data_IF_002596396032
#
_entry.id   IF_002596396032
#
_cell.length_a   1.000
_cell.length_b   1.000
_cell.length_c   1.000
_cell.angle_alpha   90.00
_cell.angle_beta   90.00
_cell.angle_gamma   90.00
#
_symmetry.space_group_name_H-M   'P 1'
#
loop_
_entity.id
_entity.type
_entity.pdbx_description
1 polymer ?
#
# COMPACT_ATOMS: atom_id res chain seq x y z
N UNK A 1 75.17 -15.08 0.15
CA UNK A 1 73.53 -15.07 0.04
C UNK A 1 73.16 -14.79 0.39
N UNK A 2 72.13 -13.60 0.12
CA UNK A 2 71.41 -12.06 0.53
C UNK A 2 70.21 -12.86 0.15
N UNK A 3 69.14 -13.06 0.99
CA UNK A 3 67.74 -12.94 0.84
C UNK A 3 67.19 -11.69 0.74
N UNK A 4 67.21 -11.27 -0.42
CA UNK A 4 66.16 -9.95 -0.57
C UNK A 4 64.77 -10.53 -0.12
N UNK A 5 63.84 -9.59 0.83
CA UNK A 5 62.28 -10.22 0.89
C UNK A 5 61.75 -9.18 0.40
N UNK A 6 60.77 -9.32 -0.97
CA UNK A 6 60.21 -8.43 -1.01
C UNK A 6 58.65 -8.03 -0.25
N UNK A 7 58.70 -7.51 0.45
CA UNK A 7 57.45 -6.99 0.76
C UNK A 7 55.89 -7.04 -0.09
N UNK A 8 55.53 -7.61 -0.56
CA UNK A 8 54.21 -7.20 -1.11
C UNK A 8 53.10 -6.55 -0.60
N UNK A 9 53.56 -5.17 -0.46
CA UNK A 9 52.42 -4.59 0.13
C UNK A 9 50.84 -4.34 -0.67
N UNK A 10 50.26 -5.18 -0.01
CA UNK A 10 48.59 -5.86 -0.87
C UNK A 10 47.45 -4.31 -0.46
N UNK A 11 47.65 -3.37 -1.03
CA UNK A 11 46.63 -2.56 -1.11
C UNK A 11 45.24 -3.26 -1.22
N UNK A 12 44.55 -3.82 -0.17
CA UNK A 12 43.36 -3.86 -0.48
C UNK A 12 42.28 -2.99 -0.47
N UNK A 13 41.71 -2.58 -1.88
CA UNK A 13 40.80 -1.95 -2.04
C UNK A 13 39.61 -2.57 -1.76
N UNK A 14 39.07 -2.03 -0.60
CA UNK A 14 37.68 -2.23 -0.60
C UNK A 14 36.48 -1.35 -1.15
N UNK A 15 36.11 -2.71 -2.18
CA UNK A 15 34.74 -2.03 -2.79
C UNK A 15 33.60 -1.70 -1.52
N UNK A 16 33.24 -0.31 -1.59
CA UNK A 16 32.27 0.29 -1.16
C UNK A 16 31.17 0.15 -1.51
N UNK A 17 30.69 -0.91 -1.48
CA UNK A 17 28.95 -1.33 -1.80
C UNK A 17 28.21 -0.41 -1.60
N UNK A 18 28.13 0.53 -2.60
CA UNK A 18 26.96 1.90 -2.31
C UNK A 18 25.13 0.97 -2.09
N UNK A 19 25.11 0.76 -0.71
CA UNK A 19 23.56 0.08 -0.40
C UNK A 19 22.56 1.11 -1.17
N UNK A 20 22.15 1.23 -1.58
CA UNK A 20 20.48 1.89 -2.47
C UNK A 20 19.84 2.02 -0.62
N UNK A 21 19.13 3.29 -0.30
CA UNK A 21 18.54 3.49 0.59
C UNK A 21 17.21 2.90 0.52
N UNK A 22 16.25 2.37 2.38
CA UNK A 22 15.14 1.99 2.59
C UNK A 22 14.21 1.45 1.03
N UNK A 23 13.76 1.17 0.40
CA UNK A 23 12.73 1.02 -0.18
C UNK A 23 11.34 1.67 0.79
N UNK A 24 10.61 2.65 0.53
CA UNK A 24 9.33 2.65 1.23
C UNK A 24 7.84 1.92 0.93
N UNK A 25 8.03 0.96 2.28
CA UNK A 25 6.32 0.83 2.20
C UNK A 25 5.59 1.77 2.87
N UNK A 26 4.26 1.49 1.82
CA UNK A 26 3.28 2.42 2.30
C UNK A 26 2.26 1.81 2.56
N UNK A 27 1.50 1.96 3.85
CA UNK A 27 0.63 1.63 4.32
C UNK A 27 -0.64 2.40 3.59
N UNK A 28 -1.48 1.77 3.48
CA UNK A 28 -3.34 2.17 2.88
C UNK A 28 -4.00 2.66 3.56
N UNK A 29 -4.00 2.39 4.80
CA UNK A 29 -5.12 2.31 6.03
C UNK A 29 -4.41 3.00 7.24
N UNK A 30 -5.07 4.09 7.61
CA UNK A 30 -4.67 5.31 8.80
C UNK A 30 -4.26 3.86 9.82
N UNK A 31 -5.91 3.58 10.32
CA UNK A 31 -6.06 2.54 11.89
C UNK A 31 -4.60 1.68 11.94
N UNK A 32 -4.38 0.89 10.55
CA UNK A 32 -2.97 -0.18 10.56
C UNK A 32 -1.92 0.74 11.00
N UNK A 33 -1.49 1.86 10.57
CA UNK A 33 -0.75 2.77 10.39
C UNK A 33 -0.38 3.11 12.05
N UNK A 34 -1.38 4.02 12.60
CA UNK A 34 -1.44 4.08 13.98
C UNK A 34 -0.91 3.30 14.98
N UNK A 35 -2.00 1.70 15.17
CA UNK A 35 -1.09 0.84 15.82
C UNK A 35 -0.09 0.56 15.38
N UNK A 36 0.97 0.75 14.39
CA UNK A 36 2.38 0.41 13.96
C UNK A 36 3.33 1.71 14.50
N UNK A 37 2.88 2.87 14.28
CA UNK A 37 3.14 3.91 14.87
C UNK A 37 2.98 4.20 16.68
N UNK A 38 2.18 3.27 17.22
CA UNK A 38 2.11 3.04 19.03
C UNK A 38 3.20 2.06 19.55
N UNK A 39 3.04 1.29 18.32
CA UNK A 39 4.08 -0.09 18.84
C UNK A 39 5.12 0.27 18.55
N UNK A 40 5.61 0.77 17.33
CA UNK A 40 7.30 1.09 16.71
C UNK A 40 7.91 2.21 17.71
N UNK A 41 6.96 2.95 18.57
CA UNK A 41 7.33 4.21 19.21
C UNK A 41 7.56 5.52 17.47
N UNK A 42 6.73 5.65 16.38
CA UNK A 42 7.11 6.44 15.35
C UNK A 42 5.80 7.69 15.15
N UNK A 43 6.17 8.28 14.30
CA UNK A 43 4.77 9.04 14.07
C UNK A 43 3.96 8.31 12.66
N UNK A 44 3.00 9.05 12.20
CA UNK A 44 2.17 8.37 11.32
C UNK A 44 2.43 9.73 9.87
N UNK A 45 3.17 9.45 8.91
CA UNK A 45 2.99 10.19 7.68
C UNK A 45 2.35 10.29 6.36
N UNK A 46 1.13 10.57 6.29
CA UNK A 46 -0.15 10.46 5.07
C UNK A 46 0.39 11.86 4.08
N UNK A 47 0.33 10.94 3.18
CA UNK A 47 0.07 11.71 1.67
C UNK A 47 -1.31 11.47 0.72
N UNK A 48 -1.87 12.67 0.99
CA UNK A 48 -2.81 12.29 -0.13
C UNK A 48 -2.60 12.69 -1.57
N UNK A 49 -2.84 11.59 -2.66
CA UNK A 49 -2.66 12.07 -3.89
C UNK A 49 -3.67 11.26 -4.85
N UNK A 50 -3.69 11.39 -5.99
CA UNK A 50 -4.24 10.71 -7.19
C UNK A 50 -3.58 11.13 -8.86
N UNK A 51 -4.03 9.90 -9.06
CA UNK A 51 -3.19 9.81 -10.50
C UNK A 51 -3.14 10.73 -11.45
N UNK A 52 -3.80 11.66 -11.51
CA UNK A 52 -4.27 12.97 -12.20
C UNK A 52 -3.62 14.13 -11.55
N UNK A 53 -2.79 13.81 -10.22
CA UNK A 53 -2.97 14.93 -10.02
C UNK A 53 -0.86 15.14 -10.22
N UNK A 54 -0.41 16.19 -11.02
CA UNK A 54 0.88 15.86 -11.36
C UNK A 54 1.69 16.68 -10.54
N UNK A 55 1.60 17.64 -9.72
CA UNK A 55 2.73 18.00 -8.51
C UNK A 55 2.49 16.38 -7.65
N UNK A 56 1.88 15.84 -7.71
CA UNK A 56 2.02 14.23 -6.35
C UNK A 56 2.57 13.67 -7.46
N UNK A 57 3.01 13.21 -8.94
CA UNK A 57 3.66 12.61 -9.84
C UNK A 57 5.09 12.87 -9.39
N UNK A 58 5.34 14.10 -9.65
CA UNK A 58 6.12 15.08 -9.89
C UNK A 58 7.40 14.58 -8.28
N UNK A 59 6.10 14.81 -6.81
CA UNK A 59 7.00 14.30 -5.67
C UNK A 59 7.90 12.69 -5.69
N UNK A 60 6.23 11.85 -6.17
CA UNK A 60 6.64 10.38 -6.37
C UNK A 60 8.42 10.38 -7.06
N UNK A 61 8.30 11.03 -8.43
CA UNK A 61 9.55 10.59 -8.79
C UNK A 61 10.43 11.16 -8.50
N UNK A 62 10.76 12.23 -7.73
CA UNK A 62 11.64 13.25 -7.08
C UNK A 62 11.84 13.31 -5.59
N UNK A 63 10.97 13.50 -4.98
CA UNK A 63 10.79 14.18 -3.37
C UNK A 63 11.69 12.27 -2.21
N UNK A 64 10.18 11.55 -2.92
CA UNK A 64 10.05 10.48 -2.19
C UNK A 64 11.62 9.54 -2.98
N UNK A 65 12.07 9.71 -4.00
CA UNK A 65 13.14 8.80 -4.47
C UNK A 65 14.41 9.09 -3.85
N UNK A 66 14.76 10.47 -3.59
CA UNK A 66 15.52 11.10 -1.92
C UNK A 66 16.48 10.29 -0.94
N UNK A 67 16.96 9.62 -1.06
CA UNK A 67 17.55 8.46 -0.26
C UNK A 67 17.78 9.34 1.51
N UNK A 68 17.90 10.46 1.24
CA UNK A 68 17.62 11.14 2.79
C UNK A 68 16.13 11.26 3.30
N UNK A 69 15.30 11.73 2.32
CA UNK A 69 13.93 11.72 2.70
C UNK A 69 13.55 10.07 2.96
N UNK A 70 13.36 9.37 1.96
CA UNK A 70 13.45 7.58 2.63
C UNK A 70 13.78 7.45 3.72
N UNK A 71 15.43 7.55 4.29
CA UNK A 71 15.92 7.08 5.19
C UNK A 71 14.97 7.48 6.62
N UNK A 72 14.74 9.17 6.71
CA UNK A 72 13.76 9.40 7.50
C UNK A 72 12.34 9.45 7.51
N UNK A 73 11.89 8.63 6.46
CA UNK A 73 10.38 8.08 6.49
C UNK A 73 10.42 6.84 7.34
N UNK A 74 11.49 5.83 6.52
CA UNK A 74 11.47 4.87 6.97
C UNK A 74 12.21 4.52 8.77
N UNK A 75 12.97 5.37 8.92
CA UNK A 75 13.31 5.65 10.63
C UNK A 75 12.36 5.95 11.64
N UNK A 76 11.82 7.24 11.60
CA UNK A 76 10.76 7.89 12.37
C UNK A 76 9.14 7.67 11.96
N UNK A 77 8.86 6.92 10.74
CA UNK A 77 7.19 6.89 10.40
C UNK A 77 6.84 6.26 9.76
N UNK A 78 5.44 5.92 9.91
CA UNK A 78 4.84 4.90 9.54
C UNK A 78 4.18 5.62 8.35
N UNK A 79 4.73 5.63 6.65
CA UNK A 79 4.48 6.35 5.64
C UNK A 79 2.80 5.67 5.29
N UNK A 80 1.86 6.48 5.25
CA UNK A 80 0.40 5.93 4.24
C UNK A 80 0.08 6.94 3.08
N UNK A 81 0.28 5.96 1.96
CA UNK A 81 0.06 6.89 0.32
C UNK A 81 -1.90 7.02 0.62
N UNK A 82 -3.13 7.78 0.78
CA UNK A 82 -4.17 7.85 0.27
C UNK A 82 -4.52 8.25 -0.92
N UNK A 83 -4.59 7.10 -2.00
CA UNK A 83 -5.38 7.62 -3.23
C UNK A 83 -6.80 7.82 -3.29
N UNK A 84 -7.03 8.77 -3.39
CA UNK A 84 -8.71 9.28 -2.97
C UNK A 84 -9.20 8.99 -3.93
N UNK A 85 -8.64 7.90 -5.33
CA UNK A 85 -9.77 7.61 -6.74
C UNK A 85 -9.35 5.67 -6.09
N UNK A 86 -8.62 5.23 -4.49
CA UNK A 86 -8.70 3.59 -4.34
C UNK A 86 -8.55 3.46 -3.10
N UNK A 87 -8.99 2.18 -2.80
CA UNK A 87 -9.10 1.83 -1.58
C UNK A 87 -9.93 2.71 -0.30
N UNK A 88 -9.35 3.09 0.93
CA UNK A 88 -10.15 4.43 1.67
C UNK A 88 -9.75 5.77 1.57
N UNK A 89 -8.99 6.02 0.87
CA UNK A 89 -8.45 7.16 0.32
C UNK A 89 -9.19 8.32 0.44
N UNK A 90 -10.67 8.03 -0.48
CA UNK A 90 -11.16 9.20 -0.46
C UNK A 90 -11.79 9.61 1.00
N UNK A 91 -12.07 8.64 1.71
CA UNK A 91 -12.52 8.08 3.30
C UNK A 91 -11.76 9.48 3.53
N UNK A 92 -10.56 9.00 3.89
CA UNK A 92 -8.97 9.54 4.63
C UNK A 92 -9.10 10.82 4.01
N UNK A 93 -9.48 10.93 3.10
CA UNK A 93 -9.57 12.88 2.18
C UNK A 93 -10.68 13.69 2.74
N UNK A 94 -11.93 12.95 3.34
CA UNK A 94 -12.94 13.86 3.90
C UNK A 94 -12.45 13.69 5.35
N UNK A 95 -12.26 12.80 5.73
CA UNK A 95 -12.28 12.58 7.48
C UNK A 95 -11.82 13.88 7.85
N UNK A 96 -10.18 14.10 7.33
CA UNK A 96 -9.13 15.24 7.37
C UNK A 96 -9.56 16.30 6.76
N UNK A 97 -10.66 16.37 6.33
CA UNK A 97 -11.37 17.75 5.52
C UNK A 97 -10.10 18.45 4.90
N UNK A 98 -9.18 17.80 3.94
CA UNK A 98 -8.53 17.80 2.70
C UNK A 98 -9.38 18.40 1.59
N UNK A 99 -8.91 19.22 1.22
CA UNK A 99 -8.99 20.11 -0.45
C UNK A 99 -8.51 20.10 -1.09
N UNK A 100 -7.25 20.00 -1.12
CA UNK A 100 -6.08 20.18 -2.28
C UNK A 100 -4.86 19.20 -2.56
N UNK A 101 -4.79 18.48 -3.41
CA UNK A 101 -3.56 17.86 -3.63
C UNK A 101 -2.21 18.21 -4.15
N UNK A 102 -1.39 18.23 -4.08
CA UNK A 102 -0.81 16.69 -3.30
C UNK A 102 -1.32 17.53 -1.33
N UNK A 103 -1.92 16.78 -0.47
CA UNK A 103 -2.03 17.15 1.06
C UNK A 103 -0.88 16.22 1.24
N UNK A 104 0.00 16.59 2.99
CA UNK A 104 0.43 15.83 3.99
C UNK A 104 0.11 16.12 5.06
N UNK A 105 -0.11 15.21 6.02
CA UNK A 105 -0.41 15.40 7.18
C UNK A 105 0.71 14.85 7.86
N UNK A 106 1.10 14.86 9.13
CA UNK A 106 2.06 14.27 10.15
C UNK A 106 1.20 14.49 11.31
N UNK A 107 0.90 13.15 11.73
CA UNK A 107 0.16 12.55 12.45
C UNK A 107 1.04 12.25 14.42
N UNK A 108 1.15 12.16 15.31
CA UNK A 108 2.02 11.14 16.47
C UNK A 108 0.73 10.03 16.61
N UNK A 109 1.90 9.22 17.42
CA UNK A 109 1.34 7.61 17.56
C UNK A 109 -0.23 7.72 18.09
N UNK A 110 -0.88 8.89 18.66
CA UNK A 110 -2.45 9.21 19.16
C UNK A 110 -3.19 9.78 18.43
N UNK A 111 -2.85 9.48 17.22
CA UNK A 111 -3.35 10.25 15.63
C UNK A 111 -3.55 11.81 15.84
N UNK A 112 -3.38 12.44 16.73
CA UNK A 112 -2.87 13.89 16.37
C UNK A 112 -2.02 14.23 15.41
N UNK A 113 -3.10 15.89 14.81
CA UNK A 113 -2.35 16.17 13.99
C UNK A 113 -0.72 17.04 14.37
N UNK A 114 0.22 16.96 14.12
CA UNK A 114 1.30 17.51 14.05
C UNK A 114 1.52 18.86 13.46
N UNK A 115 1.41 18.33 11.91
CA UNK A 115 1.59 19.67 11.06
C UNK A 115 0.51 18.65 9.61
N UNK A 116 -0.01 19.92 8.74
CA UNK A 116 -0.46 19.81 7.73
C UNK A 116 0.02 20.55 6.70
N UNK A 117 0.08 19.94 5.30
CA UNK A 117 0.99 20.81 4.14
C UNK A 117 0.42 20.76 2.99
N UNK A 118 -0.60 21.64 2.23
CA UNK A 118 -0.97 21.61 1.20
C UNK A 118 -0.56 22.70 0.24
N UNK A 119 0.78 21.84 -0.51
CA UNK A 119 1.89 22.29 -1.13
C UNK A 119 2.71 21.09 -1.50
N UNK A 120 2.93 21.03 -3.11
CA UNK A 120 3.95 20.10 -3.24
C UNK A 120 5.47 20.50 -2.43
N UNK A 121 6.16 19.77 -2.32
CA UNK A 121 7.71 20.15 -1.26
C UNK A 121 8.95 19.14 -2.28
N UNK A 122 9.70 19.76 -2.87
CA UNK A 122 11.31 19.41 -2.86
C UNK A 122 11.76 18.53 -1.50
N UNK A 123 12.58 17.37 -2.01
CA UNK A 123 13.38 16.87 -0.99
C UNK A 123 13.93 17.46 0.74
N UNK A 124 14.38 18.74 0.39
CA UNK A 124 15.63 19.33 1.36
C UNK A 124 14.54 20.06 2.63
N UNK A 125 13.32 20.28 2.04
CA UNK A 125 11.75 21.19 2.63
C UNK A 125 11.23 20.04 3.23
N UNK A 126 11.07 19.16 2.31
CA UNK A 126 10.34 17.72 3.04
C UNK A 126 11.43 17.34 4.41
N UNK A 127 12.81 17.24 4.38
CA UNK A 127 13.18 16.77 5.20
C UNK A 127 13.42 17.30 6.08
N UNK A 128 13.43 18.35 5.94
CA UNK A 128 13.40 19.14 7.20
C UNK A 128 12.62 19.74 8.34
N UNK A 129 10.92 19.32 7.42
CA UNK A 129 9.91 18.42 8.21
C UNK A 129 10.19 18.07 8.83
N UNK A 130 10.39 16.54 8.25
CA UNK A 130 10.34 15.17 8.85
C UNK A 130 11.04 15.18 10.06
N UNK A 131 12.48 15.83 9.81
CA UNK A 131 13.69 15.99 11.03
C UNK A 131 13.28 16.60 12.14
N UNK A 132 12.28 17.58 12.11
CA UNK A 132 11.86 18.41 13.29
C UNK A 132 10.45 17.92 14.10
N UNK A 133 9.41 17.46 13.56
CA UNK A 133 8.99 16.08 13.94
C UNK A 133 9.22 14.90 14.25
N UNK A 134 10.33 14.49 13.90
CA UNK A 134 11.14 13.10 14.62
C UNK A 134 11.86 13.75 15.80
N UNK A 135 11.71 15.06 16.57
CA UNK A 135 12.77 15.43 17.49
C UNK A 135 12.32 14.47 18.79
N UNK A 136 12.82 13.93 19.39
CA UNK A 136 12.65 13.46 20.63
C UNK A 136 11.71 11.60 20.86
N UNK A 137 11.84 11.46 19.32
CA UNK A 137 11.26 10.18 18.99
C UNK A 137 12.45 9.23 19.20
N UNK A 138 12.05 7.88 19.87
CA UNK A 138 13.37 6.43 19.92
C UNK A 138 12.64 5.76 19.09
N UNK A 139 12.71 5.31 17.96
CA UNK A 139 12.04 3.72 16.97
C UNK A 139 12.56 3.12 17.42
N UNK A 140 11.55 1.99 18.01
CA UNK A 140 12.27 0.59 18.07
C UNK A 140 11.95 0.00 16.41
N UNK A 141 13.53 -0.79 16.33
CA UNK A 141 13.34 -1.54 15.09
C UNK A 141 13.11 -2.28 14.83
N UNK A 142 11.79 -2.07 13.70
CA UNK A 142 10.83 -3.62 13.65
C UNK A 142 11.09 -5.10 13.76
N UNK A 143 12.24 -5.35 13.56
CA UNK A 143 12.95 -6.54 13.23
C UNK A 143 12.58 -7.36 14.90
N UNK A 144 12.53 -6.71 15.93
CA UNK A 144 12.20 -7.68 17.27
C UNK A 144 11.06 -8.69 17.32
N UNK A 145 10.52 -9.03 16.26
CA UNK A 145 9.40 -9.84 16.10
C UNK A 145 9.41 -10.88 14.92
N UNK A 146 10.25 -10.97 13.89
CA UNK A 146 10.76 -11.37 12.74
C UNK A 146 11.53 -12.62 12.89
N UNK A 147 12.53 -12.70 13.75
CA UNK A 147 13.80 -13.60 14.17
C UNK A 147 12.72 -15.04 14.84
N UNK A 148 11.44 -15.79 14.31
CA UNK A 148 11.16 -17.27 14.38
C UNK A 148 10.51 -17.12 13.33
N UNK A 149 11.10 -17.60 12.13
CA UNK A 149 10.76 -18.19 10.94
C UNK A 149 12.09 -18.92 10.49
N UNK A 150 12.26 -20.09 10.39
CA UNK A 150 13.59 -20.57 9.85
C UNK A 150 13.34 -20.65 8.26
N UNK A 151 14.87 -20.63 7.94
CA UNK A 151 14.93 -20.92 6.20
C UNK A 151 14.57 -22.39 5.80
N UNK A 152 13.97 -22.13 4.60
CA UNK A 152 13.68 -23.77 3.73
C UNK A 152 14.20 -23.42 2.56
N UNK A 153 15.26 -24.21 2.51
CA UNK A 153 16.19 -24.64 1.34
C UNK A 153 15.04 -24.53 0.12
N UNK A 154 15.96 -24.18 -1.26
CA UNK A 154 15.36 -24.32 -2.91
C UNK A 154 15.67 -25.61 -2.93
N UNK A 155 15.03 -26.55 -3.39
CA UNK A 155 15.46 -27.12 -4.50
C UNK A 155 15.49 -27.11 -6.23
N UNK A 156 16.63 -27.09 -6.76
CA UNK A 156 16.70 -27.05 -8.18
C UNK A 156 16.25 -28.32 -8.79
N UNK A 157 15.60 -28.50 -10.29
CA UNK A 157 15.67 -29.45 -11.21
C UNK A 157 15.30 -28.69 -12.93
N UNK A 158 16.12 -29.81 -13.45
CA UNK A 158 16.44 -29.20 -14.77
C UNK A 158 15.17 -30.01 -16.08
N UNK A 159 15.66 -28.83 -17.32
CA UNK A 159 15.18 -29.31 -18.32
C UNK A 159 14.21 -30.03 -19.20
N UNK A 160 14.09 -28.99 -20.09
CA UNK A 160 13.59 -29.50 -21.35
C UNK A 160 11.99 -29.54 -21.96
N UNK A 161 12.16 -29.28 -23.30
CA UNK A 161 11.15 -29.63 -24.55
C UNK A 161 10.05 -28.84 -25.23
N UNK A 162 10.29 -28.14 -26.18
CA UNK A 162 9.59 -27.97 -27.36
C UNK A 162 7.67 -28.20 -27.74
N UNK A 163 7.18 -27.44 -28.81
CA UNK A 163 7.72 -26.78 -29.85
C UNK A 163 6.21 -25.54 -29.76
N UNK A 164 6.78 -24.47 -30.42
CA UNK A 164 5.64 -23.58 -30.70
C UNK A 164 4.86 -24.14 -31.91
N UNK A 165 3.64 -23.53 -32.19
CA UNK A 165 2.81 -23.70 -33.32
C UNK A 165 1.85 -22.52 -32.83
N UNK A 166 2.28 -21.94 -34.87
CA UNK A 166 1.31 -20.66 -34.98
C UNK A 166 -0.01 -20.85 -35.63
N UNK A 167 -1.07 -20.25 -34.81
CA UNK A 167 -2.18 -20.89 -35.03
C UNK A 167 -3.07 -18.91 -35.39
N UNK A 168 -3.00 -18.56 -36.48
CA UNK A 168 -3.70 -17.38 -36.95
C UNK A 168 -4.91 -17.40 -36.77
N UNK A 169 -5.70 -16.78 -35.82
CA UNK A 169 -7.30 -16.33 -36.75
C UNK A 169 -7.75 -15.46 -35.49
N UNK A 170 -7.86 -14.07 -35.99
CA UNK A 170 -8.91 -13.11 -35.27
C UNK A 170 -10.19 -12.63 -36.23
N UNK A 171 -11.26 -13.00 -35.67
CA UNK A 171 -12.02 -11.77 -35.43
C UNK A 171 -12.54 -11.02 -34.04
N UNK A 172 -12.12 -10.46 -33.77
CA UNK A 172 -12.65 -9.76 -32.41
C UNK A 172 -14.14 -9.47 -33.11
N UNK A 173 -15.10 -10.08 -32.72
CA UNK A 173 -16.68 -9.37 -32.32
C UNK A 173 -16.62 -9.70 -30.70
N UNK A 174 -16.91 -7.87 -30.77
CA UNK A 174 -16.90 -7.29 -28.99
C UNK A 174 -17.72 -7.99 -28.21
N UNK A 175 -17.86 -9.23 -27.94
CA UNK A 175 -19.22 -9.54 -27.14
C UNK A 175 -18.81 -8.82 -25.72
N UNK A 176 -20.06 -7.91 -25.87
CA UNK A 176 -20.31 -7.11 -24.58
C UNK A 176 -20.49 -8.04 -23.30
N UNK A 177 -19.08 -8.27 -22.42
CA UNK A 177 -19.07 -8.17 -20.98
C UNK A 177 -20.16 -7.51 -20.71
N UNK A 178 -20.80 -8.33 -20.20
CA UNK A 178 -21.99 -7.42 -19.02
C UNK A 178 -21.31 -7.16 -18.20
N UNK A 179 -21.48 -5.85 -17.71
CA UNK A 179 -21.21 -5.41 -16.75
C UNK A 179 -22.17 -6.32 -15.32
N UNK A 180 -21.16 -6.99 -14.75
CA UNK A 180 -21.99 -7.27 -13.32
C UNK A 180 -23.27 -6.81 -12.55
N UNK A 181 -23.99 -6.60 -12.73
CA UNK A 181 -25.26 -6.16 -11.72
C UNK A 181 -25.56 -6.89 -11.07
N UNK A 182 -24.45 -6.56 -9.52
CA UNK A 182 -24.66 -7.34 -8.14
C UNK A 182 -25.36 -5.83 -7.59
N UNK A 183 -26.50 -5.37 -8.07
CA UNK A 183 -26.96 -4.68 -6.78
C UNK A 183 -27.93 -5.43 -6.10
N UNK A 184 -27.47 -7.05 -5.84
CA UNK A 184 -28.28 -7.64 -5.01
C UNK A 184 -28.19 -6.95 -3.41
N UNK A 185 -28.98 -6.83 -2.40
CA UNK A 185 -28.70 -6.10 -0.84
C UNK A 185 -27.68 -6.98 -0.83
N UNK A 186 -26.05 -6.58 -0.29
CA UNK A 186 -25.84 -7.42 0.72
C UNK A 186 -26.45 -8.28 2.04
N UNK A 187 -26.36 -9.53 2.05
CA UNK A 187 -27.37 -9.75 3.34
C UNK A 187 -27.32 -9.06 4.61
N UNK A 188 -28.23 -8.85 5.25
CA UNK A 188 -28.52 -8.07 6.14
C UNK A 188 -27.74 -8.58 8.09
N UNK A 189 -26.93 -9.60 7.72
CA UNK A 189 -26.07 -10.35 9.03
C UNK A 189 -24.89 -10.81 8.26
N UNK A 190 -24.06 -11.53 9.23
CA UNK A 190 -22.53 -11.92 8.43
C UNK A 190 -21.77 -10.81 8.19
N UNK A 191 -20.55 -11.76 7.49
CA UNK A 191 -19.70 -11.02 7.59
C UNK A 191 -18.90 -10.38 5.91
N UNK A 192 -18.50 -9.62 5.78
CA UNK A 192 -17.54 -9.52 4.17
C UNK A 192 -16.40 -8.89 4.81
N UNK A 193 -15.68 -9.17 3.41
CA UNK A 193 -14.46 -8.13 3.80
C UNK A 193 -14.56 -7.24 2.30
N UNK A 194 -14.68 -5.89 2.99
CA UNK A 194 -14.29 -4.59 2.48
C UNK A 194 -13.48 -4.22 1.67
N UNK A 195 -12.74 -4.01 0.35
CA UNK A 195 -11.99 -3.90 -0.62
C UNK A 195 -11.67 -2.46 -1.04
N UNK A 196 -12.47 -1.84 -0.64
CA UNK A 196 -12.34 0.07 -0.83
C UNK A 196 -13.53 0.63 -1.20
N UNK A 197 -13.26 2.29 -0.87
CA UNK A 197 -14.61 2.89 -0.90
C UNK A 197 -14.05 3.73 -1.95
N UNK A 198 -15.14 3.97 -3.17
CA UNK A 198 -15.03 4.80 -4.17
C UNK A 198 -15.89 5.91 -4.57
N UNK A 199 -15.65 6.70 -4.91
CA UNK A 199 -16.53 8.04 -5.42
C UNK A 199 -16.93 7.95 -6.75
N UNK A 200 -16.26 7.36 -8.17
CA UNK A 200 -15.65 7.28 -9.41
C UNK A 200 -16.29 5.79 -9.72
N UNK A 201 -17.58 5.14 -9.71
CA UNK A 201 -17.81 4.19 -10.70
C UNK A 201 -16.82 3.02 -11.93
N UNK A 202 -16.22 4.06 -12.37
CA UNK A 202 -15.11 3.44 -13.28
C UNK A 202 -13.98 3.05 -12.85
N UNK A 203 -13.87 2.92 -11.32
CA UNK A 203 -12.63 2.63 -10.32
C UNK A 203 -13.08 1.20 -9.47
N UNK A 204 -14.49 1.57 -9.24
CA UNK A 204 -15.41 0.37 -8.72
C UNK A 204 -15.69 -0.99 -9.64
N UNK A 205 -15.60 -0.77 -10.70
CA UNK A 205 -15.73 -1.83 -11.99
C UNK A 205 -14.12 -2.20 -12.59
N UNK A 206 -13.40 -1.51 -12.45
CA UNK A 206 -11.68 -1.83 -12.62
C UNK A 206 -11.68 -2.69 -11.52
N UNK A 207 -11.94 -2.30 -10.13
CA UNK A 207 -11.43 -2.99 -8.80
C UNK A 207 -12.15 -4.80 -9.00
N UNK A 208 -13.46 -4.95 -9.30
CA UNK A 208 -13.98 -5.69 -9.63
C UNK A 208 -13.47 -6.88 -10.42
N UNK A 209 -12.97 -6.27 -12.01
CA UNK A 209 -12.63 -6.71 -12.69
C UNK A 209 -11.06 -7.58 -11.94
N UNK A 210 -10.11 -6.73 -11.17
CA UNK A 210 -8.88 -6.98 -10.76
C UNK A 210 -9.32 -8.25 -9.89
N UNK A 211 -10.01 -7.99 -8.42
CA UNK A 211 -11.17 -9.05 -7.68
C UNK A 211 -10.79 -10.45 -8.70
N UNK A 212 -12.47 -10.36 -9.63
CA UNK A 212 -12.33 -11.53 -10.41
C UNK A 212 -11.48 -12.02 -11.34
N UNK A 213 -10.50 -11.72 -11.40
CA UNK A 213 -9.30 -12.01 -12.40
C UNK A 213 -8.43 -12.98 -11.19
N UNK A 214 -8.59 -12.75 -10.17
CA UNK A 214 -7.88 -13.77 -9.32
C UNK A 214 -9.11 -15.16 -8.59
N UNK A 215 -10.52 -14.42 -8.93
CA UNK A 215 -11.12 -15.61 -7.93
C UNK A 215 -12.41 -15.46 -8.46
N UNK A 216 -13.47 -16.76 -7.99
CA UNK A 216 -14.64 -16.41 -8.66
C UNK A 216 -15.63 -16.05 -7.38
N UNK A 217 -15.59 -15.65 -6.68
CA UNK A 217 -16.48 -15.42 -5.60
C UNK A 217 -16.90 -13.92 -5.82
N UNK A 218 -18.40 -13.46 -5.39
CA UNK A 218 -19.29 -12.70 -5.86
C UNK A 218 -18.43 -11.30 -5.20
N UNK A 219 -18.92 -10.20 -5.27
CA UNK A 219 -18.55 -8.47 -5.41
C UNK A 219 -19.60 -7.97 -5.42
N UNK A 220 -19.96 -7.40 -4.12
CA UNK A 220 -21.13 -6.54 -3.98
C UNK A 220 -20.67 -5.27 -4.16
N UNK A 221 -21.47 -4.49 -4.74
CA UNK A 221 -21.54 -2.82 -4.38
C UNK A 221 -22.45 -2.29 -3.75
N UNK A 222 -22.59 -1.58 -2.69
CA UNK A 222 -23.10 -0.86 -1.75
C UNK A 222 -23.21 0.49 -1.88
N UNK A 223 -24.18 1.26 -2.36
CA UNK A 223 -23.95 2.61 -2.59
C UNK A 223 -24.25 3.54 -1.48
N UNK A 224 -23.98 4.25 -1.12
CA UNK A 224 -24.37 5.08 0.44
C UNK A 224 -23.75 6.49 -0.15
N UNK A 225 -23.89 7.43 0.79
CA UNK A 225 -23.27 8.69 1.08
C UNK A 225 -22.80 9.30 1.92
N UNK A 226 -21.83 9.86 1.82
CA UNK A 226 -20.96 10.52 2.89
C UNK A 226 -21.15 11.99 2.53
N UNK A 227 -22.23 12.31 3.81
CA UNK A 227 -22.77 14.34 2.91
C UNK A 227 -23.77 13.87 1.78
N UNK A 228 -23.22 14.99 0.69
CA UNK A 228 -23.95 14.91 -0.71
C UNK A 228 -22.86 13.82 -1.33
N UNK A 229 -22.28 13.24 -1.16
CA UNK A 229 -20.99 12.39 -2.03
C UNK A 229 -21.62 11.11 -1.88
N UNK A 230 -22.01 10.39 -2.69
CA UNK A 230 -22.37 9.35 -3.72
C UNK A 230 -21.22 8.67 -3.37
N UNK A 231 -21.11 7.17 -2.59
CA UNK A 231 -19.20 6.33 -2.47
C UNK A 231 -20.03 4.84 -2.85
N UNK A 232 -19.42 4.35 -3.53
CA UNK A 232 -19.55 2.63 -3.19
C UNK A 232 -18.81 2.54 -2.89
N UNK A 233 -18.73 1.39 -1.78
CA UNK A 233 -18.42 0.33 -0.92
C UNK A 233 -18.21 -1.16 -1.75
N UNK A 234 -16.99 -1.54 -1.61
CA UNK A 234 -16.73 -3.26 -2.31
C UNK A 234 -16.91 -4.24 -1.73
N UNK A 235 -17.84 -5.15 -1.47
CA UNK A 235 -17.60 -5.80 -0.71
C UNK A 235 -17.76 -7.30 -1.19
N UNK A 236 -16.27 -8.11 -0.93
CA UNK A 236 -16.21 -9.36 -1.51
C UNK A 236 -16.55 -10.37 -0.80
N UNK A 237 -17.85 -11.08 -0.83
CA UNK A 237 -18.14 -12.26 -0.46
C UNK A 237 -18.73 -11.90 0.54
N UNK A 238 -19.44 -13.31 1.00
CA UNK A 238 -20.49 -13.07 2.11
C UNK A 238 -20.38 -14.45 3.51
N UNK A 239 -20.11 -14.06 4.47
CA UNK A 239 -19.88 -15.18 5.14
C UNK A 239 -20.55 -15.21 6.49
N UNK A 240 -20.46 -16.41 6.68
CA UNK A 240 -21.29 -16.37 8.29
C UNK A 240 -20.43 -16.48 9.62
N UNK A 241 -19.42 -16.21 9.83
CA UNK A 241 -18.60 -16.33 10.59
C UNK A 241 -17.43 -15.22 10.70
N UNK A 242 -16.64 -14.61 11.66
CA UNK A 242 -15.90 -13.63 11.18
C UNK A 242 -14.33 -14.15 10.88
N UNK A 243 -13.95 -15.81 10.96
CA UNK A 243 -13.10 -16.70 10.85
C UNK A 243 -13.07 -17.10 9.33
N UNK A 244 -14.09 -17.09 8.52
CA UNK A 244 -14.09 -17.54 7.08
C UNK A 244 -13.80 -16.40 6.47
N UNK A 245 -14.49 -15.19 6.79
CA UNK A 245 -14.40 -13.44 6.66
C UNK A 245 -12.69 -13.55 6.44
N UNK A 246 -12.18 -13.79 7.63
CA UNK A 246 -10.72 -13.37 7.78
C UNK A 246 -9.77 -14.41 7.18
N UNK A 247 -10.04 -15.54 6.52
CA UNK A 247 -9.25 -16.53 6.17
C UNK A 247 -9.82 -15.82 4.30
N UNK A 248 -10.66 -15.36 3.63
CA UNK A 248 -11.10 -15.04 2.55
C UNK A 248 -10.20 -13.54 2.65
N UNK A 249 -9.76 -12.66 3.57
CA UNK A 249 -9.10 -11.37 3.29
C UNK A 249 -7.39 -12.30 3.35
N UNK A 250 -6.98 -13.10 3.31
CA UNK A 250 -6.20 -13.67 4.09
C UNK A 250 -5.73 -13.98 2.22
N UNK A 251 -6.57 -14.24 2.02
CA UNK A 251 -6.31 -14.76 0.13
C UNK A 251 -5.80 -13.75 -0.78
N UNK A 252 -7.21 -12.53 -0.87
CA UNK A 252 -7.17 -11.56 -1.19
C UNK A 252 -5.73 -10.78 -0.89
N UNK A 253 -5.33 -10.41 0.02
CA UNK A 253 -4.17 -10.12 0.38
C UNK A 253 -2.59 -10.70 -0.20
N UNK A 254 -3.22 -11.91 -0.47
CA UNK A 254 -1.97 -12.73 -1.45
C UNK A 254 -2.18 -12.23 -2.58
N UNK A 255 -2.87 -12.25 -3.42
CA UNK A 255 -3.58 -11.42 -4.65
C UNK A 255 -3.07 -9.87 -4.55
N UNK A 256 -2.76 -9.58 -3.45
CA UNK A 256 -2.49 -7.81 -3.51
C UNK A 256 -3.69 -6.64 -3.00
N UNK A 257 -4.21 -7.46 -3.34
CA UNK A 257 -5.81 -6.82 -2.71
C UNK A 257 -6.20 -6.64 -1.18
N UNK A 258 -5.52 -5.92 -0.61
CA UNK A 258 -5.86 -5.12 0.88
C UNK A 258 -7.60 -5.18 1.16
N UNK A 259 -7.82 -5.54 2.09
CA UNK A 259 -9.48 -5.48 2.92
C UNK A 259 -9.41 -6.10 4.27
N UNK A 260 -10.75 -5.28 4.65
CA UNK A 260 -10.89 -5.79 6.43
C UNK A 260 -12.07 -5.82 6.25
N UNK A 261 -12.90 -6.67 7.63
CA UNK A 261 -13.70 -7.68 8.10
C UNK A 261 -14.52 -6.46 8.64
N UNK A 262 -15.41 -6.43 7.95
CA UNK A 262 -16.96 -5.97 8.05
C UNK A 262 -17.90 -6.22 8.37
N UNK A 263 -18.90 -6.08 10.11
CA UNK A 263 -19.61 -7.01 10.42
C UNK A 263 -20.67 -6.09 9.83
N UNK A 264 -21.51 -7.07 9.20
CA UNK A 264 -23.04 -6.94 7.91
C UNK A 264 -24.13 -6.51 9.11
N UNK A 265 -23.84 -6.63 10.81
CA UNK A 265 -25.06 -5.78 11.15
C UNK A 265 -24.98 -4.46 11.87
N UNK A 266 -23.87 -4.23 12.15
CA UNK A 266 -23.53 -2.72 12.63
C UNK A 266 -23.50 -1.92 11.01
N UNK A 267 -24.11 -1.54 10.45
CA UNK A 267 -23.84 -0.96 9.02
C UNK A 267 -25.14 -0.05 9.02
#
# INVERSE_FOLDING_TARGET
>A
MFRSSLLFLFLATSWVTRANGPVLTFETRQDVALERASSEGKNVFIIFKAQWCTPCLWMETTTFQDETVRNALSTYYIPVKADIDEGDGFVLFYDHGVQVLPTMIILNEDGQVLERIEESLGQDKLLQILLRHSEGLTPVPATANEASSSEVHAPGLASAGTPAESGSDNPMSPTTRKIPETFDAPPAAGYSVQVGVFTLYPNVLSKILEIQAVHDRPVHVEETRIDDVVVYKLLSGHFATRSEAEAWRASLAEARIPGYIRDLRRS
#
